data_IF_443466379040
#
_entry.id   IF_443466379040
#
_cell.length_a   1.000
_cell.length_b   1.000
_cell.length_c   1.000
_cell.angle_alpha   90.00
_cell.angle_beta   90.00
_cell.angle_gamma   90.00
#
_symmetry.space_group_name_H-M   'P 1'
#
loop_
_entity.id
_entity.type
_entity.pdbx_description
1 polymer ?
#
# COMPACT_ATOMS: atom_id res chain seq x y z
N UNK A 1 -30.38 -39.31 -27.23
CA UNK A 1 -31.65 -38.35 -27.65
C UNK A 1 -31.25 -37.38 -27.43
N UNK A 2 -30.87 -36.78 -28.68
CA UNK A 2 -31.15 -35.55 -29.41
C UNK A 2 -31.37 -33.99 -28.38
N UNK A 3 -30.65 -33.39 -28.68
CA UNK A 3 -31.03 -32.05 -29.55
C UNK A 3 -31.87 -30.85 -28.54
N UNK A 4 -31.22 -29.63 -28.76
CA UNK A 4 -30.53 -28.45 -29.65
C UNK A 4 -30.07 -27.40 -28.77
N UNK A 5 -29.30 -26.87 -29.49
CA UNK A 5 -28.53 -25.75 -29.87
C UNK A 5 -29.13 -24.58 -30.51
N UNK A 6 -29.22 -23.97 -29.32
CA UNK A 6 -29.70 -22.15 -30.08
C UNK A 6 -28.67 -20.81 -30.21
N UNK A 7 -28.22 -21.18 -31.53
CA UNK A 7 -27.51 -19.71 -31.70
C UNK A 7 -28.38 -18.18 -31.93
N UNK A 8 -28.08 -17.29 -31.27
CA UNK A 8 -28.62 -15.75 -31.71
C UNK A 8 -27.60 -15.00 -32.12
N UNK A 9 -27.59 -14.76 -33.42
CA UNK A 9 -26.90 -13.66 -34.23
C UNK A 9 -27.46 -12.68 -33.86
N UNK A 10 -26.43 -11.70 -34.00
CA UNK A 10 -26.57 -10.00 -33.52
C UNK A 10 -26.47 -9.23 -34.63
N UNK A 11 -27.00 -8.56 -35.10
CA UNK A 11 -26.23 -8.08 -36.36
C UNK A 11 -26.10 -6.69 -36.03
N UNK A 12 -24.65 -6.35 -36.50
CA UNK A 12 -24.23 -4.79 -36.85
C UNK A 12 -25.04 -4.26 -37.87
N UNK A 13 -25.39 -2.75 -37.22
CA UNK A 13 -25.48 -1.86 -38.45
C UNK A 13 -24.48 -0.93 -38.33
N UNK A 14 -23.59 -0.84 -39.26
CA UNK A 14 -22.94 0.97 -39.53
C UNK A 14 -24.00 1.83 -40.26
N UNK A 15 -23.50 2.86 -39.45
CA UNK A 15 -23.62 4.48 -40.02
C UNK A 15 -22.44 5.40 -39.92
N UNK A 16 -22.39 5.64 -41.35
CA UNK A 16 -21.63 6.39 -41.98
C UNK A 16 -22.42 7.42 -42.05
N UNK A 17 -22.24 9.06 -41.41
CA UNK A 17 -22.52 10.41 -41.87
C UNK A 17 -20.78 11.21 -42.14
N UNK A 18 -21.10 11.15 -43.56
CA UNK A 18 -19.76 12.61 -43.90
C UNK A 18 -20.55 13.93 -44.24
N UNK A 19 -20.08 14.65 -43.71
CA UNK A 19 -20.33 16.52 -44.08
C UNK A 19 -19.31 17.15 -43.69
N UNK A 20 -18.61 17.72 -45.05
CA UNK A 20 -17.40 18.62 -45.11
C UNK A 20 -18.04 19.70 -45.42
N UNK A 21 -17.67 21.10 -44.39
CA UNK A 21 -17.90 22.29 -44.82
C UNK A 21 -16.73 23.34 -44.33
N UNK A 22 -16.17 23.92 -45.51
CA UNK A 22 -14.88 24.68 -45.71
C UNK A 22 -15.55 26.21 -45.44
N UNK A 23 -14.90 27.01 -44.83
CA UNK A 23 -15.10 28.63 -44.69
C UNK A 23 -13.78 29.48 -43.98
N UNK A 24 -13.48 30.16 -44.92
CA UNK A 24 -12.28 31.33 -44.86
C UNK A 24 -12.22 32.11 -44.69
N UNK A 25 -11.31 33.26 -44.02
CA UNK A 25 -10.77 34.12 -43.99
C UNK A 25 -10.95 35.36 -42.94
N UNK A 26 -10.05 35.56 -42.13
CA UNK A 26 -9.63 37.30 -42.07
C UNK A 26 -9.81 38.11 -41.27
N UNK A 27 -8.90 38.42 -40.76
CA UNK A 27 -7.99 39.38 -40.07
C UNK A 27 -9.08 41.03 -39.23
N UNK A 28 -8.03 41.13 -38.20
CA UNK A 28 -7.79 42.17 -37.86
C UNK A 28 -8.12 43.51 -36.69
N UNK A 29 -7.62 43.86 -36.01
CA UNK A 29 -7.18 44.80 -35.42
C UNK A 29 -7.29 45.51 -34.23
N UNK A 30 -6.51 45.34 -33.30
CA UNK A 30 -6.22 46.31 -31.89
C UNK A 30 -6.98 47.16 -31.41
N UNK A 31 -7.35 47.72 -30.33
CA UNK A 31 -6.93 48.62 -29.58
C UNK A 31 -6.74 48.40 -28.14
N UNK A 32 -5.89 48.49 -27.22
CA UNK A 32 -5.45 49.02 -25.90
C UNK A 32 -6.46 50.00 -24.68
N UNK A 33 -6.09 49.44 -23.70
CA UNK A 33 -5.42 50.17 -22.54
C UNK A 33 -7.04 50.06 -21.59
N UNK A 34 -6.95 49.65 -20.51
CA UNK A 34 -6.32 50.50 -18.82
C UNK A 34 -6.17 49.80 -18.04
N UNK A 35 -5.30 49.57 -17.33
CA UNK A 35 -4.43 49.74 -15.75
C UNK A 35 -5.93 49.67 -14.66
N UNK A 36 -6.15 48.61 -14.05
CA UNK A 36 -5.81 49.20 -12.71
C UNK A 36 -5.12 48.36 -11.38
N UNK A 37 -4.08 48.77 -10.73
CA UNK A 37 -2.94 47.93 -9.68
C UNK A 37 -3.67 47.32 -8.64
N UNK A 38 -3.35 46.80 -7.90
CA UNK A 38 -3.29 46.32 -6.56
C UNK A 38 -4.10 44.76 -5.89
N UNK A 39 -3.18 43.92 -5.52
CA UNK A 39 -3.02 43.78 -3.96
C UNK A 39 -1.45 42.61 -3.84
N UNK A 40 -0.75 43.14 -4.02
CA UNK A 40 0.15 41.88 -3.09
C UNK A 40 -0.53 41.28 -2.22
N UNK A 41 -0.41 39.94 -2.12
CA UNK A 41 -0.19 39.40 -1.00
C UNK A 41 0.80 38.37 -0.90
N UNK A 42 2.27 38.82 -0.34
CA UNK A 42 3.17 37.77 -0.75
C UNK A 42 2.77 36.43 0.18
N UNK A 43 2.60 35.34 -0.60
CA UNK A 43 3.11 33.98 -0.81
C UNK A 43 4.42 34.08 -1.18
N UNK A 44 5.67 33.70 0.07
CA UNK A 44 6.37 33.42 -0.49
C UNK A 44 6.38 31.92 -0.74
N UNK A 45 6.49 31.90 -2.11
CA UNK A 45 6.54 30.36 -2.99
C UNK A 45 8.06 30.11 -2.74
N UNK A 46 8.25 28.77 -2.03
CA UNK A 46 9.75 28.50 -1.94
C UNK A 46 10.16 28.16 -3.07
N UNK A 47 11.19 28.57 -3.32
CA UNK A 47 12.25 28.40 -4.71
C UNK A 47 12.23 27.28 -4.64
N UNK A 48 11.60 26.72 -5.70
CA UNK A 48 11.93 25.13 -6.19
C UNK A 48 12.94 24.89 -7.15
N UNK A 49 14.03 24.75 -6.53
CA UNK A 49 15.21 24.39 -7.12
C UNK A 49 15.67 23.93 -8.34
N UNK A 50 16.12 24.23 -9.09
CA UNK A 50 16.37 23.87 -10.84
C UNK A 50 16.51 21.83 -10.46
N UNK A 51 16.78 21.25 -9.32
CA UNK A 51 17.24 20.15 -9.06
C UNK A 51 16.23 19.32 -8.49
N UNK A 52 15.24 19.51 -8.62
CA UNK A 52 13.97 18.41 -7.65
C UNK A 52 14.08 17.09 -8.36
N UNK A 53 14.23 16.16 -8.64
CA UNK A 53 14.04 14.67 -9.09
C UNK A 53 12.52 14.07 -9.01
N UNK A 54 12.02 13.68 -9.93
CA UNK A 54 10.49 12.59 -10.27
C UNK A 54 10.28 11.56 -9.98
N UNK A 55 9.90 10.69 -8.94
CA UNK A 55 9.67 9.67 -8.78
C UNK A 55 8.56 9.20 -9.45
N UNK A 56 8.67 8.18 -9.98
CA UNK A 56 7.26 7.08 -10.08
C UNK A 56 7.13 6.24 -9.41
N UNK A 57 6.09 5.89 -7.99
CA UNK A 57 6.15 5.51 -7.19
C UNK A 57 4.77 4.64 -7.38
N UNK A 58 4.77 3.61 -6.20
CA UNK A 58 3.26 2.85 -5.98
C UNK A 58 3.29 2.47 -3.83
N UNK A 59 2.89 3.38 -3.52
CA UNK A 59 2.82 3.02 -2.26
C UNK A 59 1.84 2.24 -1.76
N UNK A 60 1.88 1.60 -0.31
CA UNK A 60 1.02 0.58 0.19
C UNK A 60 -0.46 1.62 0.49
N UNK A 61 -1.34 1.46 0.38
CA UNK A 61 -2.80 1.72 1.18
C UNK A 61 -2.46 1.05 2.51
N UNK A 62 -3.58 2.07 3.49
CA UNK A 62 -3.60 1.51 4.75
C UNK A 62 -2.35 2.29 5.70
N UNK A 63 -1.97 1.23 7.12
CA UNK A 63 -0.87 2.03 7.72
C UNK A 63 0.36 1.80 6.52
N UNK A 64 0.44 0.83 6.21
CA UNK A 64 1.97 0.03 5.37
C UNK A 64 2.53 1.40 4.87
N UNK A 65 1.88 1.73 3.98
CA UNK A 65 2.18 3.22 3.23
C UNK A 65 1.98 4.87 4.12
N UNK A 66 1.36 4.68 5.27
CA UNK A 66 0.69 5.93 5.88
C UNK A 66 2.30 6.49 5.90
N UNK A 67 3.04 6.63 6.58
CA UNK A 67 4.17 7.46 6.53
C UNK A 67 4.59 8.40 5.13
N UNK A 68 4.59 7.44 4.55
CA UNK A 68 4.90 7.67 3.30
C UNK A 68 3.80 8.82 2.64
N UNK A 69 2.60 8.18 2.52
CA UNK A 69 1.57 9.42 2.37
C UNK A 69 1.27 10.48 3.25
N UNK A 70 1.57 10.42 4.52
CA UNK A 70 1.64 11.45 5.25
C UNK A 70 2.66 12.81 4.44
N UNK A 71 3.90 12.13 4.77
CA UNK A 71 5.53 13.15 4.04
C UNK A 71 5.15 13.36 2.87
N UNK A 72 4.12 13.11 2.18
CA UNK A 72 4.01 13.29 0.72
C UNK A 72 3.22 15.02 0.85
N UNK A 73 2.11 14.03 1.80
CA UNK A 73 0.71 15.60 1.56
C UNK A 73 1.83 16.58 2.37
N UNK A 74 2.46 16.65 3.19
CA UNK A 74 2.90 17.22 4.32
C UNK A 74 3.90 18.38 3.46
N UNK A 75 4.49 17.88 2.75
CA UNK A 75 5.76 18.11 2.21
C UNK A 75 6.93 18.18 2.42
N UNK A 76 7.07 16.52 2.93
CA UNK A 76 8.54 16.68 3.84
C UNK A 76 9.28 16.44 2.59
N UNK A 77 9.27 15.59 1.61
CA UNK A 77 10.13 15.07 0.31
C UNK A 77 9.97 16.26 -0.41
N UNK A 78 8.97 17.06 -0.67
CA UNK A 78 9.30 18.29 -1.64
C UNK A 78 11.11 19.08 -1.04
N UNK A 79 10.71 19.19 0.61
CA UNK A 79 11.64 20.41 0.90
C UNK A 79 12.92 19.44 0.64
N UNK A 80 13.23 18.10 0.27
CA UNK A 80 14.38 17.41 0.03
C UNK A 80 14.23 17.61 -1.67
N UNK A 81 13.53 18.25 -2.37
CA UNK A 81 13.79 18.24 -3.73
C UNK A 81 13.01 16.77 -4.51
N UNK A 82 12.30 16.04 -3.44
CA UNK A 82 12.02 14.96 -4.17
C UNK A 82 10.27 15.03 -4.67
N UNK A 83 9.80 14.61 -5.62
CA UNK A 83 8.13 14.83 -5.80
C UNK A 83 7.66 13.66 -6.59
N UNK A 84 6.70 12.93 -6.00
CA UNK A 84 5.98 11.82 -6.29
C UNK A 84 5.25 11.91 -7.60
N UNK A 85 5.24 10.90 -8.92
CA UNK A 85 4.41 10.44 -9.67
C UNK A 85 4.15 9.45 -9.62
N UNK A 86 2.96 9.41 -8.03
CA UNK A 86 2.50 8.33 -7.41
C UNK A 86 1.44 7.29 -8.07
N UNK A 87 1.07 6.19 -8.42
CA UNK A 87 0.18 5.48 -9.07
C UNK A 87 -0.11 4.77 -7.62
N UNK A 88 -1.51 4.92 -7.50
CA UNK A 88 -2.48 3.95 -6.52
C UNK A 88 -2.16 2.73 -6.92
N UNK A 89 -2.53 2.32 -5.99
CA UNK A 89 -2.04 0.60 -5.59
C UNK A 89 -3.56 0.27 -5.19
N UNK A 90 -3.94 -1.03 -6.18
CA UNK A 90 -5.34 -2.00 -6.01
C UNK A 90 -5.17 -2.23 -4.34
N UNK A 91 -5.82 -3.28 -4.09
CA UNK A 91 -6.80 -4.17 -2.52
C UNK A 91 -5.11 -5.33 -2.43
N UNK A 92 -4.39 -5.46 -4.34
CA UNK A 92 -3.30 -6.17 -3.77
C UNK A 92 -1.86 -5.49 -4.30
N UNK A 93 -1.49 -4.95 -3.07
CA UNK A 93 -0.47 -4.16 -3.29
C UNK A 93 0.68 -4.84 -4.34
N UNK A 94 1.18 -5.88 -3.45
CA UNK A 94 2.13 -6.30 -4.06
C UNK A 94 2.43 -7.45 -5.60
N UNK A 95 0.85 -7.36 -6.08
CA UNK A 95 0.74 -7.92 -7.44
C UNK A 95 0.82 -7.30 -8.38
N UNK A 96 0.14 -6.31 -8.04
CA UNK A 96 -0.21 -4.56 -8.90
C UNK A 96 0.89 -3.68 -9.30
N UNK A 97 2.06 -3.87 -8.15
CA UNK A 97 3.33 -3.37 -7.88
C UNK A 97 4.48 -3.65 -8.94
N UNK A 98 4.51 -5.69 -8.60
CA UNK A 98 5.12 -5.97 -9.49
C UNK A 98 4.79 -6.27 -11.21
N UNK A 99 3.57 -6.03 -11.61
CA UNK A 99 3.07 -5.54 -12.78
C UNK A 99 3.31 -4.53 -13.17
N UNK A 100 3.11 -3.21 -12.57
CA UNK A 100 3.70 -1.85 -12.93
C UNK A 100 5.20 -1.50 -12.84
N UNK A 101 5.89 -2.49 -12.44
CA UNK A 101 7.33 -2.56 -12.56
C UNK A 101 7.88 -3.67 -13.67
N UNK A 102 6.46 -4.48 -14.27
CA UNK A 102 7.16 -5.03 -15.47
C UNK A 102 6.27 -4.24 -16.34
N UNK A 103 6.20 -3.53 -16.44
CA UNK A 103 5.51 -2.47 -17.67
C UNK A 103 6.15 -1.47 -17.83
N UNK A 104 7.16 -1.36 -16.65
CA UNK A 104 8.41 0.14 -16.57
C UNK A 104 7.09 1.44 -16.32
N UNK A 105 5.88 1.17 -15.43
CA UNK A 105 5.49 2.50 -15.26
C UNK A 105 5.57 2.86 -13.79
N UNK A 106 6.40 2.16 -13.00
CA UNK A 106 7.15 2.90 -11.98
C UNK A 106 8.20 2.44 -11.45
N UNK A 107 9.00 3.51 -10.98
CA UNK A 107 10.29 3.51 -10.37
C UNK A 107 10.70 2.40 -9.19
N UNK A 108 10.09 2.42 -8.01
CA UNK A 108 9.94 2.07 -6.67
C UNK A 108 8.74 2.08 -5.95
N UNK A 109 8.56 1.17 -4.83
CA UNK A 109 7.59 0.63 -4.48
C UNK A 109 7.90 0.24 -2.44
N UNK A 110 7.05 0.15 -2.09
CA UNK A 110 7.16 -0.40 -0.90
C UNK A 110 6.15 -1.76 -0.61
N UNK A 111 6.57 -2.45 0.22
CA UNK A 111 5.52 -3.93 0.39
C UNK A 111 6.40 -4.67 0.56
N UNK A 112 5.42 -6.37 0.74
CA UNK A 112 5.84 -7.59 1.16
C UNK A 112 7.51 -8.30 0.46
N UNK A 113 8.17 -8.52 1.12
CA UNK A 113 9.53 -9.15 1.09
C UNK A 113 8.78 -10.93 0.22
N UNK A 114 8.47 -11.20 0.54
CA UNK A 114 7.88 -12.99 0.94
C UNK A 114 7.09 -12.64 -0.38
N UNK A 115 6.86 -11.72 -1.23
CA UNK A 115 5.77 -11.73 -2.43
C UNK A 115 6.78 -11.14 -3.16
N UNK A 116 7.48 -10.52 -3.72
CA UNK A 116 8.32 -9.92 -4.04
C UNK A 116 9.65 -10.51 -4.52
N UNK A 117 10.46 -11.57 -3.35
CA UNK A 117 11.47 -12.34 -3.76
C UNK A 117 11.27 -13.55 -4.62
N UNK A 118 9.72 -14.60 -4.57
CA UNK A 118 9.18 -15.39 -5.63
C UNK A 118 9.08 -15.06 -7.21
N UNK A 119 8.02 -13.28 -7.02
CA UNK A 119 8.31 -12.43 -8.43
C UNK A 119 9.54 -12.04 -9.02
N UNK A 120 10.54 -11.45 -8.65
CA UNK A 120 12.23 -11.39 -9.00
C UNK A 120 12.34 -12.57 -9.47
N UNK A 121 12.50 -14.16 -8.52
CA UNK A 121 13.24 -14.78 -9.04
C UNK A 121 12.45 -15.55 -10.23
N UNK A 122 11.07 -15.28 -10.27
CA UNK A 122 9.81 -15.65 -11.59
C UNK A 122 10.36 -14.40 -12.74
N UNK A 123 11.38 -13.44 -12.86
CA UNK A 123 11.54 -12.52 -13.83
C UNK A 123 10.92 -11.27 -13.97
N UNK A 124 10.18 -10.98 -12.56
CA UNK A 124 10.17 -9.47 -12.18
C UNK A 124 11.72 -8.52 -12.17
N UNK A 125 11.63 -7.63 -13.26
CA UNK A 125 12.54 -7.35 -13.38
C UNK A 125 13.21 -5.94 -12.49
N UNK A 126 13.75 -6.34 -11.09
CA UNK A 126 13.68 -5.80 -10.01
C UNK A 126 14.40 -6.13 -8.86
N UNK A 127 15.22 -5.28 -8.09
CA UNK A 127 15.85 -5.77 -7.21
C UNK A 127 15.33 -5.30 -5.50
N UNK A 128 15.54 -5.89 -4.97
CA UNK A 128 15.18 -5.61 -2.87
C UNK A 128 16.25 -4.19 -2.39
N UNK A 129 16.14 -2.89 -1.89
CA UNK A 129 17.10 -1.86 -2.33
C UNK A 129 16.90 -0.90 -0.74
N UNK A 130 16.34 -1.72 -0.09
CA UNK A 130 15.94 -1.23 1.20
C UNK A 130 14.84 -1.85 2.38
N UNK A 131 15.08 -2.00 3.58
CA UNK A 131 13.75 -1.84 4.69
C UNK A 131 12.57 -0.91 4.52
N UNK A 132 11.50 -1.06 4.74
CA UNK A 132 10.86 -0.29 5.50
C UNK A 132 10.82 -0.18 7.15
N UNK A 133 10.75 -1.81 7.37
CA UNK A 133 10.99 -1.88 9.22
C UNK A 133 12.18 -2.58 9.40
N UNK A 134 12.64 -1.81 9.98
CA UNK A 134 13.95 -1.50 10.74
C UNK A 134 14.19 -2.82 11.72
N UNK A 135 13.29 -2.66 12.82
CA UNK A 135 13.34 -3.24 14.11
C UNK A 135 12.35 -4.31 14.55
N UNK A 136 11.18 -4.04 13.94
CA UNK A 136 9.74 -4.83 14.42
C UNK A 136 9.26 -5.10 13.10
N UNK A 137 8.37 -6.53 13.28
CA UNK A 137 6.94 -6.51 12.10
C UNK A 137 6.09 -6.07 12.72
N UNK A 138 5.07 -5.86 11.70
CA UNK A 138 3.65 -5.04 11.91
C UNK A 138 2.63 -6.35 11.76
N UNK A 139 2.56 -7.65 11.75
CA UNK A 139 1.46 -8.24 12.15
C UNK A 139 1.52 -9.00 13.50
N UNK A 140 -0.16 -8.86 13.55
CA UNK A 140 -0.47 -9.44 15.08
C UNK A 140 -1.55 -10.37 14.34
N UNK A 141 -1.40 -11.69 16.00
CA UNK A 141 -2.58 -12.44 15.76
C UNK A 141 -3.48 -12.35 16.63
N UNK A 142 -4.57 -12.06 16.06
CA UNK A 142 -5.97 -11.79 17.27
C UNK A 142 -6.70 -12.54 17.32
N UNK A 143 -7.05 -13.32 18.51
CA UNK A 143 -8.20 -13.91 18.44
C UNK A 143 -9.38 -13.61 19.12
N UNK A 144 -10.69 -14.28 19.38
CA UNK A 144 -11.60 -14.35 19.54
C UNK A 144 -11.55 -14.39 21.57
N UNK A 145 -12.55 -14.12 22.26
CA UNK A 145 -12.19 -13.96 23.95
C UNK A 145 -12.95 -15.49 23.95
N UNK A 146 -12.96 -16.73 22.97
CA UNK A 146 -12.82 -18.20 23.80
C UNK A 146 -11.49 -18.76 23.25
N UNK A 147 -10.96 -18.42 22.76
CA UNK A 147 -9.52 -18.87 22.30
C UNK A 147 -8.23 -17.76 23.44
N UNK A 148 -7.83 -19.00 24.34
CA UNK A 148 -6.73 -18.36 25.57
C UNK A 148 -5.64 -18.77 24.92
N UNK A 149 -4.95 -19.66 24.36
CA UNK A 149 -3.56 -19.80 23.96
C UNK A 149 -3.84 -20.54 22.65
N UNK A 150 -2.47 -20.74 21.99
CA UNK A 150 -2.72 -21.72 20.22
C UNK A 150 -3.16 -23.12 20.34
N UNK A 151 -3.08 -23.92 21.67
CA UNK A 151 -3.78 -24.62 21.57
C UNK A 151 -5.20 -24.97 21.24
N UNK A 152 -5.76 -23.62 21.28
CA UNK A 152 -7.62 -23.86 21.53
C UNK A 152 -8.03 -23.36 20.19
N UNK A 153 -6.92 -23.05 19.01
CA UNK A 153 -6.92 -22.74 17.61
C UNK A 153 -6.80 -24.11 17.25
N UNK A 154 -7.08 -25.66 17.25
CA UNK A 154 -7.07 -26.90 16.65
C UNK A 154 -8.91 -27.21 16.35
N UNK A 155 -8.94 -27.52 15.31
CA UNK A 155 -11.12 -27.65 14.51
C UNK A 155 -10.69 -25.76 14.63
N UNK A 156 -10.54 -25.01 14.68
CA UNK A 156 -10.72 -23.51 14.32
C UNK A 156 -10.51 -22.58 12.80
N UNK A 157 -11.13 -21.81 12.28
CA UNK A 157 -11.25 -21.03 11.60
C UNK A 157 -10.32 -19.80 11.86
N UNK A 158 -8.90 -19.95 11.13
CA UNK A 158 -8.06 -18.66 10.91
C UNK A 158 -7.79 -17.78 9.58
N UNK A 159 -7.57 -16.87 10.39
CA UNK A 159 -7.60 -15.79 9.15
C UNK A 159 -6.35 -15.98 8.54
N UNK A 160 -5.74 -15.65 7.36
CA UNK A 160 -4.12 -15.42 7.19
C UNK A 160 -4.35 -14.17 5.75
N UNK A 161 -5.15 -13.68 5.85
CA UNK A 161 -5.06 -12.64 4.98
C UNK A 161 -5.41 -12.57 3.43
N UNK A 162 -4.31 -13.19 2.69
CA UNK A 162 -4.42 -14.01 1.94
C UNK A 162 -3.62 -15.88 2.11
N UNK A 163 -4.12 -16.60 0.57
CA UNK A 163 -3.14 -18.16 0.09
C UNK A 163 -1.84 -17.40 0.21
N UNK A 164 -1.38 -16.74 0.24
CA UNK A 164 0.49 -16.31 0.07
C UNK A 164 0.84 -15.41 1.15
N UNK A 165 2.13 -15.27 1.15
CA UNK A 165 2.09 -13.97 1.62
C UNK A 165 3.29 -13.96 3.64
N UNK A 166 3.50 -12.58 3.51
CA UNK A 166 4.15 -12.48 4.69
C UNK A 166 2.78 -12.74 6.15
N UNK A 167 2.00 -12.54 5.88
CA UNK A 167 0.81 -12.63 7.02
C UNK A 167 0.56 -14.45 7.04
N UNK A 168 0.57 -14.45 5.90
CA UNK A 168 0.09 -16.47 5.96
C UNK A 168 1.07 -17.04 6.80
N UNK A 169 2.55 -16.55 6.20
CA UNK A 169 4.12 -17.74 6.80
C UNK A 169 3.67 -17.15 8.32
N UNK A 170 3.61 -16.11 8.64
CA UNK A 170 3.53 -15.90 10.19
C UNK A 170 2.59 -16.59 11.17
N UNK A 171 1.66 -16.78 10.44
CA UNK A 171 0.39 -17.61 10.99
C UNK A 171 0.58 -19.30 11.37
N UNK A 172 1.44 -19.80 9.77
CA UNK A 172 2.21 -21.28 10.19
C UNK A 172 2.90 -21.39 10.61
N UNK A 173 4.28 -20.12 10.83
CA UNK A 173 5.08 -19.93 12.19
C UNK A 173 4.96 -20.08 13.66
N UNK A 174 3.69 -19.28 13.87
CA UNK A 174 3.49 -19.60 14.83
C UNK A 174 2.48 -20.52 15.68
N UNK A 175 1.45 -21.02 14.79
CA UNK A 175 1.18 -22.58 15.30
C UNK A 175 2.21 -23.64 15.16
N UNK A 176 3.12 -23.90 14.10
CA UNK A 176 4.56 -24.45 14.41
C UNK A 176 5.27 -24.69 15.56
N UNK A 177 5.62 -23.29 15.86
CA UNK A 177 6.16 -23.00 17.12
C UNK A 177 5.22 -23.44 18.22
N UNK A 178 4.11 -23.26 18.42
CA UNK A 178 2.95 -23.50 19.68
C UNK A 178 2.85 -25.67 19.77
N UNK A 179 3.25 -25.89 18.45
CA UNK A 179 3.11 -27.24 18.12
C UNK A 179 1.13 -27.53 17.54
N UNK A 180 1.45 -26.13 17.14
CA UNK A 180 -0.05 -26.71 16.68
C UNK A 180 -0.09 -27.16 14.91
N UNK A 181 -0.88 -28.34 14.87
CA UNK A 181 -0.63 -28.94 13.11
C UNK A 181 -1.76 -27.83 12.36
N UNK A 182 -1.07 -27.52 11.39
CA UNK A 182 -1.81 -26.80 10.19
C UNK A 182 -3.06 -27.55 10.11
N UNK A 183 -2.84 -28.86 9.40
CA UNK A 183 -3.87 -29.82 9.08
C UNK A 183 -5.23 -29.56 10.15
N UNK A 184 -4.82 -29.12 11.32
CA UNK A 184 -5.62 -29.32 12.43
C UNK A 184 -6.74 -27.80 12.66
N UNK A 185 -6.04 -26.97 11.67
CA UNK A 185 -6.71 -25.35 11.29
C UNK A 185 -7.32 -25.40 10.26
N UNK A 186 -8.39 -24.97 10.00
CA UNK A 186 -8.75 -24.15 8.51
C UNK A 186 -8.31 -22.60 8.23
N UNK A 187 -7.83 -22.53 7.77
CA UNK A 187 -7.08 -21.17 7.06
C UNK A 187 -7.51 -20.59 5.95
N UNK A 188 -7.95 -19.42 6.54
CA UNK A 188 -9.21 -18.84 5.40
C UNK A 188 -8.45 -17.40 4.97
N UNK A 189 -8.23 -16.97 3.65
CA UNK A 189 -7.83 -15.96 3.13
C UNK A 189 -8.82 -15.05 3.31
N UNK A 190 -8.92 -13.85 4.32
CA UNK A 190 -10.14 -13.50 4.84
C UNK A 190 -9.63 -12.13 4.26
N UNK A 191 -9.07 -11.46 3.79
CA UNK A 191 -8.16 -10.14 3.47
C UNK A 191 -7.58 -9.61 4.71
N UNK A 192 -7.22 -8.29 4.48
CA UNK A 192 -6.40 -7.20 5.15
C UNK A 192 -6.99 -6.18 5.77
N UNK A 193 -6.62 -5.29 6.81
CA UNK A 193 -7.13 -4.24 7.45
C UNK A 193 -8.46 -4.77 7.56
N UNK A 194 -9.52 -3.46 7.78
CA UNK A 194 -10.85 -3.79 8.34
C UNK A 194 -11.50 -5.02 8.01
N UNK A 195 -11.25 -5.84 6.34
CA UNK A 195 -11.81 -6.68 6.21
C UNK A 195 -12.02 -8.05 7.18
N UNK A 196 -10.58 -8.00 7.35
CA UNK A 196 -9.88 -9.22 8.36
C UNK A 196 -10.53 -8.54 9.80
N UNK A 197 -10.32 -7.57 10.21
CA UNK A 197 -11.33 -6.80 11.61
C UNK A 197 -12.54 -7.64 11.42
N UNK A 198 -13.27 -7.10 10.19
CA UNK A 198 -14.89 -7.75 10.30
C UNK A 198 -15.28 -9.15 10.15
N UNK A 199 -13.94 -9.55 9.53
CA UNK A 199 -14.31 -11.12 10.12
C UNK A 199 -14.58 -11.93 11.33
N UNK A 200 -13.50 -11.03 12.07
CA UNK A 200 -13.20 -11.77 13.43
C UNK A 200 -14.35 -11.34 14.02
N UNK A 201 -14.67 -10.02 14.03
CA UNK A 201 -16.43 -9.53 14.69
C UNK A 201 -17.25 -9.99 14.22
N UNK A 202 -17.25 -10.85 13.22
CA UNK A 202 -18.93 -11.18 12.85
C UNK A 202 -18.42 -13.14 13.13
N UNK A 203 -17.51 -13.66 13.86
CA UNK A 203 -17.66 -15.16 14.15
C UNK A 203 -17.03 -15.70 12.09
N UNK A 204 -16.85 -15.43 11.43
CA UNK A 204 -16.51 -15.71 10.23
C UNK A 204 -15.03 -16.39 10.71
N UNK A 205 -14.08 -15.94 11.09
CA UNK A 205 -12.97 -16.43 11.84
C UNK A 205 -12.89 -16.44 13.42
N UNK A 206 -12.48 -17.44 14.02
CA UNK A 206 -12.06 -17.33 15.21
C UNK A 206 -10.51 -16.71 15.83
N UNK A 207 -9.55 -16.38 15.03
CA UNK A 207 -8.65 -15.66 15.03
C UNK A 207 -8.12 -15.07 13.60
N UNK A 208 -7.49 -13.95 13.55
CA UNK A 208 -6.93 -13.67 12.24
C UNK A 208 -5.91 -12.86 12.45
N UNK A 209 -4.80 -13.28 11.40
CA UNK A 209 -3.73 -11.95 11.15
C UNK A 209 -3.91 -10.45 10.59
N UNK A 210 -3.82 -9.76 11.03
CA UNK A 210 -3.86 -8.55 11.00
C UNK A 210 -3.16 -7.45 11.94
N UNK A 211 -3.12 -6.01 10.73
CA UNK A 211 -2.39 -5.04 11.40
C UNK A 211 -2.66 -3.76 11.98
N UNK A 212 -2.16 -3.29 13.17
CA UNK A 212 -2.46 -1.93 13.51
C UNK A 212 -3.34 -1.15 12.18
N UNK A 213 -4.28 -0.29 13.17
CA UNK A 213 -4.51 0.05 14.23
C UNK A 213 -5.94 -1.16 14.61
N UNK A 214 -5.93 -1.83 13.86
CA UNK A 214 -7.07 -2.74 14.30
C UNK A 214 -6.55 -4.18 15.62
N UNK A 215 -5.55 -4.28 15.27
CA UNK A 215 -5.14 -5.32 16.78
C UNK A 215 -5.43 -4.40 17.99
N UNK A 216 -5.06 -3.27 17.96
CA UNK A 216 -4.98 -2.76 19.55
C UNK A 216 -6.73 -2.23 18.82
N UNK A 217 -7.78 -1.86 18.13
CA UNK A 217 -8.95 -1.69 18.22
C UNK A 217 -9.49 -3.51 19.10
N UNK A 218 -9.53 -4.07 18.62
CA UNK A 218 -9.79 -5.52 18.90
C UNK A 218 -9.53 -5.70 20.34
N UNK A 219 -8.22 -5.33 20.91
CA UNK A 219 -8.66 -5.18 22.51
C UNK A 219 -9.11 -3.93 22.86
N UNK A 220 -9.30 -3.30 22.34
CA UNK A 220 -10.05 -1.35 22.75
C UNK A 220 -11.87 -2.06 22.83
N UNK A 221 -12.28 -2.83 21.95
CA UNK A 221 -13.74 -2.79 21.82
C UNK A 221 -13.69 -4.15 22.31
N UNK A 222 -12.89 -4.87 22.85
CA UNK A 222 -13.35 -6.33 23.45
C UNK A 222 -13.94 -7.15 22.57
N UNK A 223 -13.80 -6.97 21.34
CA UNK A 223 -13.99 -7.92 20.38
C UNK A 223 -13.05 -9.57 20.65
N UNK A 224 -11.50 -8.76 20.74
CA UNK A 224 -10.38 -10.13 21.28
C UNK A 224 -9.44 -9.60 21.27
N UNK A 225 -8.50 -10.46 21.39
CA UNK A 225 -7.48 -10.23 22.38
C UNK A 225 -5.96 -10.43 21.15
N UNK A 226 -4.97 -9.88 21.66
CA UNK A 226 -3.45 -10.19 20.77
C UNK A 226 -3.02 -11.89 21.19
N UNK A 227 -3.57 -12.51 20.47
CA UNK A 227 -2.94 -13.83 20.92
C UNK A 227 -1.32 -13.88 20.95
N UNK A 228 -0.59 -13.58 19.70
CA UNK A 228 0.62 -13.56 19.46
C UNK A 228 1.14 -12.78 18.47
N UNK A 229 2.49 -11.78 18.41
CA UNK A 229 3.10 -11.04 17.18
C UNK A 229 4.26 -11.78 16.55
N UNK A 230 4.07 -11.47 15.38
CA UNK A 230 4.88 -12.18 14.36
C UNK A 230 6.83 -12.35 14.30
N UNK A 231 7.03 -11.20 14.72
CA UNK A 231 8.59 -10.82 15.07
C UNK A 231 8.91 -11.97 16.81
N UNK A 232 7.95 -12.38 17.39
CA UNK A 232 8.45 -13.32 18.42
C UNK A 232 8.62 -14.73 17.68
N UNK A 233 7.97 -14.85 16.72
CA UNK A 233 8.16 -16.16 16.05
C UNK A 233 9.06 -16.27 15.04
N UNK A 234 9.58 -14.95 14.33
CA UNK A 234 10.09 -15.20 13.21
C UNK A 234 10.91 -13.47 13.31
N UNK A 235 11.83 -13.82 14.12
CA UNK A 235 12.86 -12.35 14.56
C UNK A 235 13.28 -11.89 13.74
N UNK A 236 14.01 -12.80 12.39
CA UNK A 236 14.38 -11.73 11.65
C UNK A 236 13.92 -12.09 10.30
N UNK A 237 12.48 -12.23 10.44
CA UNK A 237 12.40 -11.35 8.93
C UNK A 237 11.82 -9.83 9.22
N UNK A 238 11.90 -9.21 8.29
CA UNK A 238 11.35 -7.98 7.52
C UNK A 238 10.17 -8.19 6.97
N UNK A 239 9.09 -7.40 7.55
CA UNK A 239 7.82 -7.62 7.08
C UNK A 239 7.58 -6.34 6.26
N UNK A 240 8.67 -5.43 5.77
CA UNK A 240 8.89 -4.28 4.88
C UNK A 240 9.67 -4.36 4.25
N UNK A 241 10.17 -4.19 2.82
CA UNK A 241 10.83 -3.60 1.96
C UNK A 241 10.86 -2.96 0.76
N UNK A 242 11.68 -2.14 0.67
CA UNK A 242 11.60 -0.98 -1.04
C UNK A 242 12.23 -1.85 -2.10
N UNK A 243 11.55 -2.00 -3.09
CA UNK A 243 11.84 -2.53 -4.43
C UNK A 243 12.24 -1.64 -5.61
N UNK A 244 13.34 -1.54 -6.61
CA UNK A 244 13.25 -0.60 -7.22
C UNK A 244 13.76 -1.86 -8.68
N UNK A 245 13.03 -0.62 -9.69
CA UNK A 245 13.22 -1.35 -11.09
C UNK A 245 14.78 -1.46 -11.41
N UNK A 246 14.96 -2.48 -12.21
CA UNK A 246 16.43 -2.39 -12.75
C UNK A 246 16.82 -1.15 -13.91
N UNK A 247 15.76 -0.78 -14.57
CA UNK A 247 16.23 0.33 -15.44
C UNK A 247 16.81 1.58 -14.50
N UNK A 248 15.77 1.63 -13.05
CA UNK A 248 15.80 2.98 -12.43
C UNK A 248 17.34 2.86 -11.43
N UNK A 249 17.62 1.91 -11.53
CA UNK A 249 19.01 1.39 -11.05
C UNK A 249 19.67 0.89 -11.42
N UNK A 250 20.05 1.17 -12.80
CA UNK A 250 20.91 1.21 -13.92
C UNK A 250 20.99 2.37 -14.62
N UNK A 251 20.17 3.15 -14.81
CA UNK A 251 20.15 4.07 -15.27
C UNK A 251 20.08 5.61 -14.39
N UNK A 252 19.77 5.36 -13.39
CA UNK A 252 19.05 6.20 -12.89
C UNK A 252 19.88 5.99 -11.10
N UNK A 253 21.35 5.40 -10.96
CA UNK A 253 21.27 5.37 -9.45
C UNK A 253 21.91 6.42 -8.66
N UNK A 254 21.74 7.63 -9.00
CA UNK A 254 21.76 8.63 -8.04
C UNK A 254 20.84 9.40 -7.90
N UNK A 255 19.75 9.48 -8.80
CA UNK A 255 17.93 9.74 -7.88
C UNK A 255 17.88 8.64 -7.14
N UNK A 256 18.11 7.17 -7.19
CA UNK A 256 18.35 5.96 -6.38
C UNK A 256 18.43 6.41 -5.09
N UNK A 257 19.92 6.59 -5.14
CA UNK A 257 20.11 6.88 -3.86
C UNK A 257 19.44 8.20 -3.29
N UNK A 258 19.38 9.16 -3.95
CA UNK A 258 18.77 10.40 -2.97
C UNK A 258 17.53 10.02 -2.65
N UNK A 259 16.57 9.07 -3.37
CA UNK A 259 15.16 8.53 -2.97
C UNK A 259 15.78 8.03 -1.37
N UNK A 260 16.71 7.27 -1.27
CA UNK A 260 16.64 6.36 -0.47
C UNK A 260 16.92 7.12 0.67
N UNK A 261 18.16 8.16 0.82
CA UNK A 261 18.76 8.94 1.90
C UNK A 261 17.13 9.49 2.14
N UNK A 262 16.48 10.39 1.11
CA UNK A 262 15.64 10.88 2.01
C UNK A 262 14.47 10.25 2.77
N UNK A 263 13.93 8.79 2.21
CA UNK A 263 13.22 8.44 2.57
C UNK A 263 13.10 8.00 4.35
N UNK A 264 14.49 7.63 4.24
CA UNK A 264 15.22 7.20 5.90
C UNK A 264 15.20 8.17 6.75
N UNK A 265 15.26 9.90 5.83
CA UNK A 265 14.61 10.91 6.81
C UNK A 265 13.81 11.12 6.92
N UNK A 266 12.87 10.88 6.26
CA UNK A 266 11.48 11.68 6.33
C UNK A 266 11.42 10.96 7.28
N UNK A 267 11.24 9.47 7.71
CA UNK A 267 10.69 8.45 8.32
C UNK A 267 11.31 8.41 9.76
N UNK A 268 12.33 8.81 10.37
CA UNK A 268 12.97 9.27 11.40
C UNK A 268 12.31 11.15 11.22
N UNK A 269 12.42 12.07 10.27
CA UNK A 269 11.73 13.12 10.95
C UNK A 269 10.21 13.20 11.49
N UNK A 270 9.32 12.07 10.65
CA UNK A 270 7.75 11.69 11.26
C UNK A 270 7.69 11.06 12.16
N UNK A 271 8.96 10.57 12.69
CA UNK A 271 8.61 9.67 14.01
C UNK A 271 9.01 10.69 15.09
N UNK A 272 10.41 11.78 14.86
CA UNK A 272 10.95 12.60 16.33
C UNK A 272 9.94 13.30 16.42
N UNK A 273 9.37 14.31 14.77
CA UNK A 273 9.11 15.95 14.80
C UNK A 273 7.82 16.04 14.39
N UNK A 274 7.09 14.72 13.49
CA UNK A 274 5.83 14.74 13.66
C UNK A 274 4.72 13.80 14.37
N UNK A 275 5.41 13.13 15.07
CA UNK A 275 4.60 11.86 15.47
C UNK A 275 3.60 12.07 15.75
N UNK A 276 3.11 13.16 16.65
CA UNK A 276 1.17 13.31 16.88
C UNK A 276 0.43 14.31 15.49
N UNK A 277 0.90 14.32 14.89
CA UNK A 277 0.50 15.18 13.54
C UNK A 277 -0.03 14.01 13.05
N UNK A 278 1.35 13.43 12.83
CA UNK A 278 0.84 11.60 11.87
C UNK A 278 0.03 10.89 12.57
N UNK A 279 0.07 10.71 13.76
CA UNK A 279 -0.77 9.80 14.66
C UNK A 279 -2.20 10.24 14.13
N UNK A 280 -2.43 11.69 14.37
CA UNK A 280 -3.76 12.34 14.37
C UNK A 280 -4.34 12.39 12.52
N UNK A 281 -3.48 12.33 11.79
CA UNK A 281 -3.66 12.05 10.30
C UNK A 281 -4.10 10.61 9.67
N UNK A 282 -3.21 9.97 10.76
CA UNK A 282 -3.68 8.10 10.52
C UNK A 282 -4.86 7.40 10.99
N UNK A 283 -5.60 8.10 12.15
CA UNK A 283 -6.53 8.13 12.76
C UNK A 283 -7.67 8.07 11.88
N UNK A 284 -7.57 9.81 11.52
CA UNK A 284 -8.92 10.30 10.04
C UNK A 284 -8.53 9.11 9.34
N UNK A 285 -7.50 8.45 8.36
CA UNK A 285 -7.30 7.73 7.33
C UNK A 285 -7.97 6.26 7.64
N UNK A 286 -7.83 6.01 8.96
CA UNK A 286 -8.16 4.19 8.92
C UNK A 286 -9.72 4.50 9.68
N UNK A 287 -9.98 5.85 9.59
CA UNK A 287 -11.40 5.52 10.67
C UNK A 287 -11.44 5.12 12.23
N UNK A 288 -10.41 5.97 12.38
CA UNK A 288 -10.37 5.58 14.43
C UNK A 288 -10.00 6.47 14.88
N UNK A 289 -9.96 6.24 16.03
CA UNK A 289 -9.49 7.19 17.43
C UNK A 289 -7.81 7.22 17.81
N UNK A 290 -7.19 8.53 17.86
CA UNK A 290 -5.99 8.97 18.11
C UNK A 290 -5.34 7.65 18.80
N UNK A 291 -6.70 7.29 20.10
CA UNK A 291 -6.30 6.46 21.74
C UNK A 291 -5.56 5.15 20.92
N UNK A 292 -6.32 4.87 19.55
CA UNK A 292 -5.92 3.43 19.00
C UNK A 292 -4.81 3.04 18.32
N UNK A 293 -4.76 4.52 17.91
CA UNK A 293 -3.42 4.30 17.18
C UNK A 293 -1.87 4.66 17.44
#
# INVERSE_FOLDING_TARGET
MKKKVLSVLLTVVLATGVLAGCGNNAATTASQSESSQAAESGSTAGETGDDAIVIRSCFATGMTGAVNRFAIEKGLYKELGIEFENVEASADTNSTVMSLITRGEIDVADGDPSSYIPGIYNGVPAKLVGNMWRYSGCYWLVANNDIKDFSDLEGKKVGTASASGGMRLSVLKMLEKNGVSTDNVDLIANGVYQTAYASLTSGEVDATIIHNPYAALAEADGTGHILGRAWDYIPDYYTGTIIASNSFIENEPEKLQRFLTAYYQVHEEVKNDYFDEFVAWAAKEMNTSEDVM
#
